data_IF_718757068167
#
_entry.id   IF_718757068167
#
_cell.length_a   1.000
_cell.length_b   1.000
_cell.length_c   1.000
_cell.angle_alpha   90.00
_cell.angle_beta   90.00
_cell.angle_gamma   90.00
#
_symmetry.space_group_name_H-M   'P 1'
#
loop_
_entity.id
_entity.type
_entity.pdbx_description
1 polymer ?
#
# COMPACT_ATOMS: atom_id res chain seq x y z
N UNK A 1 48.83 12.19 42.09
CA UNK A 1 49.04 12.20 40.61
C UNK A 1 48.23 12.37 39.70
N UNK A 2 48.95 13.12 38.26
CA UNK A 2 48.30 13.19 37.58
C UNK A 2 48.77 12.50 36.45
N UNK A 3 47.81 12.06 35.53
CA UNK A 3 48.03 11.18 33.86
C UNK A 3 47.14 12.03 33.10
N UNK A 4 48.46 12.36 32.32
CA UNK A 4 48.05 12.41 31.30
C UNK A 4 47.52 11.50 29.94
N UNK A 5 45.99 11.76 29.59
CA UNK A 5 45.69 10.67 28.61
C UNK A 5 45.68 11.22 27.15
N UNK A 6 45.31 11.90 26.87
CA UNK A 6 45.58 12.95 25.65
C UNK A 6 45.43 14.86 26.23
N UNK A 7 45.42 15.63 24.74
CA UNK A 7 45.07 16.72 24.67
C UNK A 7 43.86 17.45 25.88
N UNK A 8 42.66 16.22 25.86
CA UNK A 8 42.00 17.07 25.86
C UNK A 8 41.29 16.18 27.48
N UNK A 9 42.11 15.26 28.18
CA UNK A 9 41.73 14.02 29.28
C UNK A 9 43.13 13.91 30.17
N UNK A 10 42.95 14.72 31.15
CA UNK A 10 43.63 14.29 32.41
C UNK A 10 42.92 13.36 33.47
N UNK A 11 43.55 12.84 34.23
CA UNK A 11 42.72 11.76 35.01
C UNK A 11 43.81 12.30 36.59
N UNK A 12 43.26 13.03 37.86
CA UNK A 12 43.93 12.97 38.82
C UNK A 12 43.66 12.24 40.00
N UNK A 13 44.25 11.30 40.30
CA UNK A 13 44.58 10.58 41.99
C UNK A 13 45.01 10.85 42.90
N UNK A 14 44.28 11.37 44.04
CA UNK A 14 44.88 11.75 45.18
C UNK A 14 46.25 10.91 45.90
N UNK A 15 46.35 9.61 45.58
CA UNK A 15 47.33 8.94 46.07
C UNK A 15 47.51 7.70 44.60
N UNK A 16 48.95 7.53 44.49
CA UNK A 16 49.86 7.09 43.29
C UNK A 16 49.17 5.29 43.82
N UNK A 17 48.35 4.32 42.87
CA UNK A 17 48.31 3.13 43.00
C UNK A 17 49.56 2.25 43.54
N UNK A 18 50.67 2.52 42.78
CA UNK A 18 51.57 1.73 43.17
C UNK A 18 52.14 1.48 44.41
N UNK A 19 52.37 2.71 44.79
CA UNK A 19 52.73 3.33 45.97
C UNK A 19 51.78 2.90 47.10
N UNK A 20 50.53 2.96 47.21
CA UNK A 20 49.24 2.30 47.85
C UNK A 20 49.89 0.65 48.12
N UNK A 21 49.70 0.50 46.74
CA UNK A 21 50.26 -1.69 46.94
C UNK A 21 51.39 -1.85 47.65
N UNK A 22 52.70 -1.30 47.69
CA UNK A 22 53.91 -1.25 47.90
C UNK A 22 53.49 -1.11 49.25
N UNK A 23 52.73 -0.17 50.26
CA UNK A 23 52.86 0.29 51.28
C UNK A 23 52.12 -1.31 52.53
N UNK A 24 52.73 -1.85 53.07
CA UNK A 24 52.86 -3.22 53.68
C UNK A 24 51.90 -3.01 55.20
N UNK A 25 51.69 -1.59 55.61
CA UNK A 25 50.72 -1.20 56.64
C UNK A 25 49.32 -1.12 56.33
N UNK A 26 48.73 -1.54 56.37
CA UNK A 26 47.37 -2.18 56.01
C UNK A 26 46.41 -0.98 56.51
N UNK A 27 46.58 -0.30 57.71
CA UNK A 27 45.78 0.67 58.39
C UNK A 27 46.90 2.14 59.29
N UNK A 28 46.59 2.98 58.46
CA UNK A 28 47.74 4.14 58.96
C UNK A 28 46.60 4.81 60.27
N UNK A 29 46.75 4.89 61.10
CA UNK A 29 45.73 5.01 62.23
C UNK A 29 45.56 6.47 61.84
N UNK A 30 46.54 7.69 61.99
CA UNK A 30 46.74 9.08 61.14
C UNK A 30 45.87 9.47 59.79
N UNK A 31 45.49 8.62 58.91
CA UNK A 31 45.54 8.77 57.68
C UNK A 31 44.11 8.33 57.16
N UNK A 32 42.91 8.08 57.81
CA UNK A 32 41.93 7.70 56.86
C UNK A 32 41.52 7.65 55.49
N UNK A 33 41.91 9.10 55.47
CA UNK A 33 42.03 8.73 53.39
C UNK A 33 43.09 7.45 52.42
N UNK A 34 43.95 7.81 52.88
CA UNK A 34 45.07 6.79 53.01
C UNK A 34 44.63 5.27 52.67
N UNK A 35 43.52 5.12 54.11
CA UNK A 35 43.21 4.01 54.42
C UNK A 35 41.89 3.03 53.60
N UNK A 36 41.46 4.21 53.27
CA UNK A 36 39.50 4.75 52.49
C UNK A 36 40.40 4.48 50.86
N UNK A 37 41.52 4.89 50.37
CA UNK A 37 42.20 4.57 49.55
C UNK A 37 42.80 3.07 49.10
N UNK A 38 42.83 2.87 50.16
CA UNK A 38 43.30 1.32 49.98
C UNK A 38 42.45 0.29 49.58
N UNK A 39 41.32 0.33 50.46
CA UNK A 39 40.28 -0.47 50.22
C UNK A 39 39.66 0.42 48.53
N UNK A 40 40.00 0.85 47.63
CA UNK A 40 39.79 1.19 46.29
C UNK A 40 39.04 2.11 46.52
N UNK A 41 38.36 3.08 47.40
CA UNK A 41 38.05 4.68 47.24
C UNK A 41 38.63 5.45 47.55
N UNK A 42 40.17 5.71 46.15
CA UNK A 42 40.54 7.07 46.02
C UNK A 42 39.83 7.94 45.53
N UNK A 43 40.24 9.07 45.87
CA UNK A 43 39.50 10.04 45.31
C UNK A 43 40.16 10.71 44.01
N UNK A 44 39.08 10.34 43.29
CA UNK A 44 39.52 10.50 41.55
C UNK A 44 39.51 11.84 40.72
N UNK A 45 39.68 12.60 40.07
CA UNK A 45 39.21 13.39 39.38
C UNK A 45 39.56 13.32 37.83
N UNK A 46 38.63 13.83 36.71
CA UNK A 46 38.63 13.88 35.47
C UNK A 46 39.00 15.15 34.97
N UNK A 47 39.89 15.97 34.47
CA UNK A 47 39.52 17.23 33.47
C UNK A 47 39.40 16.83 31.95
N UNK A 48 38.22 17.77 31.73
CA UNK A 48 37.82 17.42 30.53
C UNK A 48 38.03 18.81 29.86
N UNK A 49 38.56 19.49 28.46
CA UNK A 49 38.96 20.42 28.16
C UNK A 49 38.74 21.64 28.89
N UNK A 50 40.01 21.33 30.41
CA UNK A 50 40.49 22.34 30.84
C UNK A 50 39.49 22.25 32.38
N UNK A 51 38.13 21.41 32.26
CA UNK A 51 37.56 21.42 33.27
C UNK A 51 37.67 20.30 34.44
N UNK A 52 37.85 20.11 35.70
CA UNK A 52 37.74 19.10 36.14
C UNK A 52 36.60 18.54 37.41
N UNK A 53 36.43 17.42 37.02
CA UNK A 53 35.13 16.61 37.59
C UNK A 53 35.36 15.45 38.39
N UNK A 54 34.83 15.76 39.60
CA UNK A 54 35.19 14.95 40.75
C UNK A 54 34.60 13.60 40.49
N UNK A 55 35.19 12.46 40.52
CA UNK A 55 34.96 10.89 40.16
C UNK A 55 33.49 10.37 41.07
N UNK A 56 32.24 10.18 40.47
CA UNK A 56 31.52 9.44 41.66
C UNK A 56 31.54 8.08 42.00
N UNK A 57 31.85 7.82 42.63
CA UNK A 57 31.83 6.42 43.32
C UNK A 57 30.45 5.65 43.12
N UNK A 58 30.35 4.29 43.19
CA UNK A 58 29.15 3.50 43.03
C UNK A 58 28.42 3.55 44.34
N UNK A 59 29.24 3.46 45.61
CA UNK A 59 28.19 3.90 46.92
C UNK A 59 27.61 5.68 46.74
N UNK A 60 28.22 6.74 46.40
CA UNK A 60 27.50 8.10 46.42
C UNK A 60 26.27 7.76 45.33
N UNK A 61 26.41 7.33 43.76
CA UNK A 61 25.69 6.83 42.84
C UNK A 61 24.30 6.75 43.25
N UNK A 62 24.61 5.28 43.96
CA UNK A 62 23.22 4.91 44.28
C UNK A 62 22.66 5.29 45.60
N UNK A 63 22.96 6.68 45.99
CA UNK A 63 22.23 7.23 46.80
C UNK A 63 22.45 8.71 46.03
N UNK A 64 22.45 9.33 45.35
CA UNK A 64 21.65 9.76 44.21
C UNK A 64 21.07 9.70 43.16
N UNK A 65 20.70 8.64 43.34
CA UNK A 65 18.60 7.90 42.99
C UNK A 65 17.66 9.18 43.26
N UNK A 66 16.74 9.97 42.21
CA UNK A 66 16.30 10.71 41.93
C UNK A 66 15.30 10.36 43.03
N UNK A 67 14.78 11.18 43.92
CA UNK A 67 13.63 10.87 44.78
C UNK A 67 12.07 11.27 43.95
N UNK A 68 12.28 11.76 43.18
CA UNK A 68 10.49 12.14 42.69
C UNK A 68 10.13 11.10 41.34
N UNK A 69 11.33 10.39 40.94
CA UNK A 69 10.91 9.68 39.17
C UNK A 69 11.99 8.03 39.55
N UNK A 70 12.52 8.18 40.92
CA UNK A 70 13.59 7.08 40.69
C UNK A 70 14.12 6.90 39.70
N UNK A 71 14.61 7.65 38.66
CA UNK A 71 15.87 7.66 37.53
C UNK A 71 17.22 7.74 38.54
N UNK A 72 18.21 7.02 37.89
CA UNK A 72 20.12 7.13 37.47
C UNK A 72 19.68 8.17 36.77
N UNK A 73 19.84 9.29 36.92
CA UNK A 73 20.82 10.21 35.71
C UNK A 73 21.93 10.64 35.62
N UNK A 74 22.87 10.42 34.94
CA UNK A 74 24.38 10.63 35.24
C UNK A 74 24.69 10.79 33.74
N UNK A 75 25.60 11.52 33.79
CA UNK A 75 26.69 12.14 32.89
C UNK A 75 28.03 10.91 33.02
N UNK A 76 29.13 10.29 32.00
CA UNK A 76 30.05 9.29 32.41
C UNK A 76 31.01 9.56 31.09
N UNK A 77 32.12 9.19 31.32
CA UNK A 77 33.29 9.11 30.22
C UNK A 77 33.85 7.79 30.61
N UNK A 78 33.90 7.54 29.34
CA UNK A 78 34.60 5.70 28.94
C UNK A 78 36.09 6.03 27.98
N UNK A 79 37.11 5.75 28.86
CA UNK A 79 38.45 6.09 28.25
C UNK A 79 38.73 4.65 27.65
N UNK A 80 39.44 4.62 27.01
CA UNK A 80 40.58 3.54 26.61
C UNK A 80 42.13 3.67 26.93
N UNK A 81 42.85 2.95 27.81
CA UNK A 81 43.64 3.44 28.27
C UNK A 81 44.92 3.40 28.20
N UNK A 82 44.80 2.59 27.10
CA UNK A 82 45.91 1.76 26.31
C UNK A 82 46.17 3.14 24.76
N UNK A 83 45.61 3.71 24.49
CA UNK A 83 45.37 4.22 23.45
C UNK A 83 44.54 6.08 23.28
N UNK A 84 44.27 6.42 24.60
CA UNK A 84 43.71 7.76 25.00
C UNK A 84 42.19 7.75 24.16
N UNK A 85 41.50 6.95 23.32
CA UNK A 85 40.35 7.11 22.83
C UNK A 85 39.12 7.10 23.84
N UNK A 86 38.07 8.52 23.97
CA UNK A 86 37.31 8.60 24.63
C UNK A 86 35.55 8.71 23.96
N UNK A 87 34.91 8.18 25.28
CA UNK A 87 33.23 8.36 24.80
C UNK A 87 32.77 9.39 25.71
N UNK A 88 31.76 10.07 26.24
CA UNK A 88 31.27 10.94 27.08
C UNK A 88 29.60 10.83 26.56
N UNK A 89 29.11 10.10 27.72
CA UNK A 89 27.94 9.90 27.08
C UNK A 89 27.07 10.17 28.47
N UNK A 90 25.40 10.33 28.72
CA UNK A 90 24.15 10.29 29.23
C UNK A 90 24.02 8.68 29.69
N UNK A 91 23.26 8.54 30.67
CA UNK A 91 22.59 7.68 31.19
C UNK A 91 21.35 8.08 31.75
N UNK A 92 20.10 7.52 31.47
CA UNK A 92 18.75 7.83 32.34
C UNK A 92 18.27 6.44 32.78
N UNK A 93 18.96 5.62 33.61
CA UNK A 93 18.15 4.44 33.84
C UNK A 93 17.07 4.21 35.49
N UNK A 94 16.08 3.50 35.69
CA UNK A 94 15.31 3.31 36.73
C UNK A 94 15.94 2.55 37.79
N UNK A 95 17.16 1.46 37.23
CA UNK A 95 17.61 0.88 38.16
C UNK A 95 19.13 0.44 37.66
N UNK A 96 19.59 0.06 39.18
CA UNK A 96 20.76 0.13 39.17
C UNK A 96 21.92 -0.74 38.53
N UNK A 97 21.27 -2.00 38.22
CA UNK A 97 21.85 -2.79 37.32
C UNK A 97 21.84 -2.63 35.43
N UNK A 98 20.96 -1.95 35.52
CA UNK A 98 20.72 -1.09 34.17
C UNK A 98 21.54 -0.12 33.60
N UNK A 99 21.87 0.43 34.65
CA UNK A 99 22.80 1.40 34.89
C UNK A 99 24.42 1.05 34.95
N UNK A 100 24.66 -0.44 34.84
CA UNK A 100 25.85 -1.04 35.36
C UNK A 100 26.13 -1.29 34.20
N UNK A 101 25.17 -2.59 33.80
CA UNK A 101 25.10 -2.96 32.26
C UNK A 101 25.13 -1.85 31.02
N UNK A 102 24.92 -1.04 31.22
CA UNK A 102 24.28 0.17 29.72
C UNK A 102 26.06 0.38 29.97
N UNK A 103 26.40 0.16 28.34
CA UNK A 103 27.58 0.86 28.10
C UNK A 103 27.86 2.40 27.29
N UNK A 104 26.33 2.62 26.47
CA UNK A 104 26.62 4.00 25.64
C UNK A 104 25.69 3.62 24.29
N UNK A 105 25.06 4.84 23.40
CA UNK A 105 24.45 4.75 22.41
C UNK A 105 25.46 4.53 21.48
N UNK A 106 26.20 5.27 21.27
CA UNK A 106 27.55 5.99 20.01
C UNK A 106 27.70 4.96 19.24
N UNK A 107 27.32 4.29 18.32
CA UNK A 107 27.96 3.85 17.37
C UNK A 107 29.02 3.35 16.81
N UNK A 108 29.81 4.28 16.77
CA UNK A 108 31.62 4.35 17.10
C UNK A 108 32.05 3.71 18.18
N UNK A 109 31.76 4.00 19.13
CA UNK A 109 31.95 3.82 20.39
C UNK A 109 32.14 2.29 20.62
N UNK A 110 30.40 2.01 20.50
CA UNK A 110 30.27 0.61 20.77
C UNK A 110 30.87 -1.00 19.43
N UNK A 111 31.16 -0.18 18.84
CA UNK A 111 31.41 -1.05 17.41
C UNK A 111 33.36 -1.44 18.27
N UNK A 112 34.19 0.15 18.56
CA UNK A 112 35.00 -0.34 19.36
C UNK A 112 35.15 -1.05 20.34
N UNK A 113 34.07 -0.77 21.64
CA UNK A 113 33.65 -1.23 22.95
C UNK A 113 34.03 -3.19 22.96
N UNK A 114 33.04 -3.50 21.72
CA UNK A 114 33.10 -4.87 21.53
C UNK A 114 33.92 -5.57 21.01
N UNK A 115 34.98 -4.75 20.96
CA UNK A 115 36.41 -5.57 20.26
C UNK A 115 37.20 -5.11 21.35
N UNK A 116 37.15 -4.42 22.35
CA UNK A 116 38.49 -3.97 23.01
C UNK A 116 37.75 -3.25 24.27
N UNK A 117 37.02 -4.29 24.94
CA UNK A 117 35.57 -4.01 25.96
C UNK A 117 37.02 -4.11 27.40
N UNK A 118 37.91 -4.64 27.60
CA UNK A 118 38.51 -5.08 28.65
C UNK A 118 39.32 -4.04 29.16
N UNK A 119 39.80 -2.44 27.74
CA UNK A 119 40.91 -1.83 28.21
C UNK A 119 39.73 -0.57 28.21
N UNK A 120 38.67 -0.32 28.00
CA UNK A 120 37.90 0.66 28.70
C UNK A 120 37.35 0.77 29.64
N UNK A 121 38.07 1.69 30.73
CA UNK A 121 37.54 2.11 32.18
C UNK A 121 36.38 3.30 31.82
N UNK A 122 35.20 2.91 32.72
CA UNK A 122 34.32 4.39 32.93
C UNK A 122 34.19 4.88 34.35
N UNK A 123 34.02 6.30 33.77
CA UNK A 123 34.19 6.82 35.04
C UNK A 123 32.46 7.59 35.08
N UNK A 124 32.03 8.01 36.39
CA UNK A 124 30.68 8.90 36.49
C UNK A 124 31.27 10.41 36.76
N UNK A 125 30.92 11.12 35.95
CA UNK A 125 31.38 12.38 35.94
C UNK A 125 30.45 13.43 36.86
N UNK A 126 29.22 13.44 36.75
CA UNK A 126 27.77 13.87 37.25
C UNK A 126 26.70 13.31 37.30
N UNK A 127 25.98 13.19 38.43
CA UNK A 127 24.78 13.35 38.85
C UNK A 127 23.32 14.62 38.55
N UNK A 128 22.74 14.03 37.96
CA UNK A 128 21.64 15.22 37.43
C UNK A 128 20.57 15.28 38.25
N UNK A 129 19.55 16.16 38.42
CA UNK A 129 18.41 15.84 38.84
C UNK A 129 16.88 15.70 37.85
N UNK A 130 17.44 16.29 36.61
CA UNK A 130 16.25 16.38 35.40
C UNK A 130 17.05 15.26 34.30
N UNK A 131 16.16 15.27 33.33
CA UNK A 131 16.92 14.67 32.16
C UNK A 131 17.74 15.51 31.35
N UNK A 132 16.56 16.80 31.29
CA UNK A 132 16.78 17.77 30.93
C UNK A 132 18.75 18.36 30.89
N UNK A 133 18.71 18.46 32.76
CA UNK A 133 19.90 18.80 33.20
C UNK A 133 20.79 18.01 32.66
N UNK A 134 20.93 16.89 32.30
CA UNK A 134 21.75 15.89 31.76
C UNK A 134 22.48 15.98 30.63
N UNK A 135 21.17 16.37 30.05
CA UNK A 135 21.50 16.51 28.27
C UNK A 135 22.10 18.45 27.75
N UNK A 136 21.81 19.09 29.20
CA UNK A 136 22.99 20.35 28.98
C UNK A 136 23.94 20.01 28.92
N UNK A 137 24.24 19.40 30.14
CA UNK A 137 25.54 19.25 31.29
C UNK A 137 26.89 18.33 29.80
N UNK A 138 26.25 17.14 29.19
CA UNK A 138 26.62 16.56 28.05
C UNK A 138 26.63 17.43 26.72
N UNK A 139 25.79 18.38 26.42
CA UNK A 139 26.20 19.45 25.48
C UNK A 139 26.97 20.02 25.65
N UNK A 140 27.23 20.73 26.81
CA UNK A 140 28.22 21.44 26.98
C UNK A 140 29.43 20.74 27.11
N UNK A 141 29.90 19.42 27.31
CA UNK A 141 30.99 18.65 27.41
C UNK A 141 31.27 18.48 26.11
N UNK A 142 30.58 17.75 24.96
CA UNK A 142 30.41 17.25 24.11
C UNK A 142 30.40 18.24 22.54
N UNK A 143 31.09 19.25 22.68
CA UNK A 143 31.12 20.41 21.75
C UNK A 143 32.13 19.80 20.87
N UNK A 144 31.63 20.86 19.52
CA UNK A 144 32.10 20.79 18.27
C UNK A 144 33.68 20.69 18.01
N UNK A 145 34.60 21.16 19.26
CA UNK A 145 35.84 21.62 19.48
C UNK A 145 36.45 20.14 20.08
N UNK A 146 35.48 19.37 20.50
CA UNK A 146 36.00 18.11 21.37
C UNK A 146 35.68 16.93 19.99
N UNK A 147 34.55 17.19 19.47
CA UNK A 147 34.23 16.23 18.29
C UNK A 147 35.33 16.50 17.16
N UNK A 148 35.71 17.21 16.81
CA UNK A 148 37.42 17.43 15.96
C UNK A 148 38.51 16.81 16.31
N UNK A 149 38.61 15.95 17.74
CA UNK A 149 39.80 15.58 18.50
C UNK A 149 39.50 14.03 17.89
N UNK A 150 40.56 13.59 17.14
CA UNK A 150 40.89 12.01 16.69
C UNK A 150 40.27 11.12 17.50
N UNK A 151 40.74 11.45 18.89
CA UNK A 151 40.62 10.25 20.17
C UNK A 151 39.38 10.44 19.98
N UNK A 152 37.91 11.75 20.11
CA UNK A 152 36.88 11.32 20.23
C UNK A 152 35.74 10.09 19.78
N UNK A 153 35.37 9.59 20.45
CA UNK A 153 34.45 8.31 19.81
C UNK A 153 32.79 9.11 19.51
N UNK A 154 32.07 10.15 20.14
CA UNK A 154 31.10 10.42 19.59
C UNK A 154 31.50 11.37 18.53
N UNK A 155 30.27 10.65 17.67
CA UNK A 155 29.51 11.31 16.14
C UNK A 155 28.99 12.90 15.92
N UNK A 156 28.37 13.33 17.18
CA UNK A 156 27.80 13.99 17.01
C UNK A 156 27.68 15.23 18.29
N UNK A 157 27.34 16.08 18.58
CA UNK A 157 27.44 16.85 20.02
C UNK A 157 26.34 16.66 20.56
N UNK A 158 26.72 16.59 22.24
CA UNK A 158 25.89 16.01 23.51
C UNK A 158 24.25 16.80 23.09
N UNK A 159 23.54 16.45 23.88
CA UNK A 159 22.00 16.65 24.11
C UNK A 159 21.10 16.32 23.50
N UNK A 160 21.31 15.22 22.62
CA UNK A 160 19.83 14.19 21.82
C UNK A 160 19.36 13.54 22.62
N UNK A 161 18.16 13.34 23.03
CA UNK A 161 17.46 12.66 23.83
C UNK A 161 15.75 13.46 24.05
N UNK A 162 15.46 14.04 24.35
CA UNK A 162 14.07 14.43 24.87
C UNK A 162 12.98 15.20 24.42
N UNK A 163 13.81 16.58 24.06
CA UNK A 163 13.24 17.84 23.98
C UNK A 163 12.38 18.08 22.27
N UNK A 164 12.58 17.40 21.29
CA UNK A 164 12.66 17.33 19.70
C UNK A 164 12.71 16.35 18.79
N UNK A 165 12.26 15.12 18.81
CA UNK A 165 12.00 14.53 18.06
C UNK A 165 11.20 14.70 17.27
N UNK A 166 11.70 14.96 15.93
CA UNK A 166 10.65 15.28 14.31
C UNK A 166 10.09 13.95 14.45
N UNK A 167 8.43 14.62 14.44
CA UNK A 167 7.67 13.76 14.01
C UNK A 167 7.90 12.76 12.63
N UNK A 168 7.21 11.63 12.48
CA UNK A 168 7.07 10.67 12.03
C UNK A 168 6.95 10.94 10.88
N UNK A 169 6.25 12.05 10.25
CA UNK A 169 5.39 12.99 9.46
C UNK A 169 6.64 13.72 8.72
N UNK A 170 7.09 14.76 9.77
CA UNK A 170 8.76 15.33 9.43
C UNK A 170 9.97 14.44 8.51
N UNK A 171 10.41 13.22 9.93
CA UNK A 171 11.41 12.45 9.31
C UNK A 171 10.92 12.04 8.02
N UNK A 172 9.26 11.38 7.54
CA UNK A 172 9.05 11.02 6.21
C UNK A 172 9.47 11.95 5.23
N UNK A 173 9.35 13.07 5.85
CA UNK A 173 8.98 14.20 4.84
C UNK A 173 10.61 14.74 4.29
N UNK A 174 11.44 14.43 5.34
CA UNK A 174 13.25 14.51 5.17
C UNK A 174 13.95 14.03 4.94
N UNK A 175 13.29 12.59 4.78
CA UNK A 175 13.70 11.74 3.49
C UNK A 175 13.23 11.67 2.31
N UNK A 176 11.95 11.98 2.08
CA UNK A 176 11.49 11.86 1.03
C UNK A 176 11.94 12.80 0.13
N UNK A 177 12.61 14.15 0.33
CA UNK A 177 12.95 15.47 0.13
C UNK A 177 14.65 15.27 -0.15
N UNK A 178 15.10 14.22 1.17
CA UNK A 178 16.87 13.64 0.41
C UNK A 178 16.35 12.46 -0.85
N UNK A 179 15.88 12.09 -0.72
CA UNK A 179 15.79 10.80 -1.93
C UNK A 179 15.25 11.86 -3.06
N UNK A 180 14.34 13.24 -3.38
CA UNK A 180 14.16 13.97 -4.33
C UNK A 180 15.55 14.56 -4.86
N UNK A 181 16.17 14.82 -3.82
CA UNK A 181 17.56 15.90 -4.39
C UNK A 181 18.93 15.03 -4.38
N UNK A 182 18.84 13.12 -4.51
CA UNK A 182 19.84 12.48 -4.76
C UNK A 182 19.51 11.18 -5.32
N UNK A 183 18.77 11.70 -6.72
CA UNK A 183 18.12 10.59 -7.44
C UNK A 183 19.16 9.58 -7.63
N UNK A 184 20.51 9.98 -8.29
CA UNK A 184 21.48 9.15 -8.24
C UNK A 184 21.82 7.61 -7.24
N UNK A 185 21.68 7.70 -6.38
CA UNK A 185 21.61 7.07 -5.09
C UNK A 185 20.76 5.66 -5.45
N UNK A 186 19.88 6.31 -5.01
CA UNK A 186 18.50 5.67 -5.05
C UNK A 186 17.98 5.24 -6.33
N UNK A 187 18.17 5.41 -7.62
CA UNK A 187 17.66 4.77 -8.42
C UNK A 187 17.96 3.35 -8.61
N UNK A 188 19.14 2.84 -8.82
CA UNK A 188 19.88 1.23 -9.25
C UNK A 188 19.05 0.53 -7.83
N UNK A 189 18.84 1.02 -6.93
CA UNK A 189 18.25 0.68 -5.53
C UNK A 189 16.77 0.39 -6.13
N UNK A 190 15.67 1.33 -6.66
CA UNK A 190 14.18 1.59 -7.02
C UNK A 190 14.37 0.76 -8.24
N UNK A 191 15.14 0.45 -9.43
CA UNK A 191 15.24 -0.30 -10.35
C UNK A 191 15.45 -1.63 -9.65
N UNK A 192 16.50 -1.96 -9.32
CA UNK A 192 16.22 -3.94 -8.07
C UNK A 192 15.13 -4.25 -7.99
N UNK A 193 14.34 -3.27 -7.14
CA UNK A 193 12.95 -3.42 -6.35
C UNK A 193 11.64 -3.42 -7.62
N UNK A 194 12.01 -2.95 -8.70
CA UNK A 194 11.14 -2.76 -9.95
C UNK A 194 11.45 -4.17 -10.52
N UNK A 195 12.13 -4.56 -10.55
CA UNK A 195 12.95 -6.02 -11.82
C UNK A 195 12.92 -6.79 -10.20
N UNK A 196 12.66 -6.59 -9.31
CA UNK A 196 12.09 -8.32 -7.71
C UNK A 196 10.45 -8.18 -7.88
N UNK A 197 9.78 -6.88 -8.66
CA UNK A 197 8.50 -6.73 -8.18
C UNK A 197 8.05 -7.67 -10.18
N UNK A 198 8.83 -7.15 -11.01
CA UNK A 198 8.05 -7.91 -12.28
C UNK A 198 8.76 -8.97 -12.85
N UNK A 199 9.59 -9.83 -12.01
CA UNK A 199 10.09 -11.27 -12.02
C UNK A 199 9.43 -12.26 -12.53
N UNK A 200 8.21 -12.34 -12.46
CA UNK A 200 7.12 -12.97 -12.76
C UNK A 200 6.48 -13.65 -11.72
N UNK A 201 5.34 -14.82 -11.49
CA UNK A 201 4.76 -15.20 -11.21
C UNK A 201 5.20 -16.61 -9.77
N UNK A 202 6.01 -15.77 -9.12
CA UNK A 202 7.02 -16.44 -7.98
C UNK A 202 5.28 -16.41 -6.80
N UNK A 203 5.33 -17.69 -5.87
CA UNK A 203 4.85 -17.74 -4.99
C UNK A 203 4.85 -16.68 -3.90
N UNK A 204 5.57 -16.79 -3.36
CA UNK A 204 5.72 -15.44 -2.90
C UNK A 204 4.91 -13.98 -3.18
N UNK A 205 5.28 -13.62 -4.30
CA UNK A 205 4.69 -12.60 -4.91
C UNK A 205 2.55 -12.96 -4.91
N UNK A 206 2.76 -14.20 -5.17
CA UNK A 206 0.99 -14.37 -5.26
C UNK A 206 0.61 -14.30 -3.77
N UNK A 207 1.21 -14.80 -2.47
CA UNK A 207 1.15 -14.79 -1.47
C UNK A 207 0.96 -13.30 -0.63
N UNK A 208 1.56 -12.32 -1.56
CA UNK A 208 1.65 -10.77 -0.77
C UNK A 208 0.20 -10.34 -1.83
N UNK A 209 0.34 -10.59 -3.30
CA UNK A 209 -1.37 -9.93 -3.72
C UNK A 209 -2.10 -10.54 -3.42
N UNK A 210 -2.44 -11.59 -2.29
CA UNK A 210 -3.66 -12.01 -2.27
C UNK A 210 -3.69 -11.55 -0.21
N UNK A 211 -2.44 -11.30 0.23
CA UNK A 211 -2.67 -10.28 1.23
C UNK A 211 -3.16 -9.02 1.15
N UNK A 212 -2.32 -8.54 0.14
CA UNK A 212 -2.97 -6.95 -0.28
C UNK A 212 -4.70 -6.92 -0.81
N UNK A 213 -4.87 -7.86 -1.53
CA UNK A 213 -6.27 -7.88 -1.80
C UNK A 213 -6.89 -8.02 -0.63
N UNK A 214 -6.86 -8.93 0.62
CA UNK A 214 -7.65 -8.59 1.45
C UNK A 214 -7.39 -7.54 2.33
N UNK A 215 -6.54 -7.23 2.33
CA UNK A 215 -6.40 -6.00 3.34
C UNK A 215 -7.54 -4.58 2.48
N UNK A 216 -7.05 -4.74 1.06
CA UNK A 216 -7.39 -3.55 0.54
C UNK A 216 -9.17 -3.69 0.31
N UNK A 217 -9.44 -4.71 0.55
CA UNK A 217 -11.35 -5.67 0.64
C UNK A 217 -11.73 -5.00 1.67
N UNK A 218 -10.78 -4.62 2.85
CA UNK A 218 -11.68 -4.34 4.65
C UNK A 218 -12.02 -2.87 4.08
N UNK A 219 -13.31 -2.22 5.07
CA UNK A 219 -14.02 -1.31 4.68
C UNK A 219 -13.30 0.13 4.52
N UNK A 220 -12.43 -0.05 6.31
CA UNK A 220 -11.51 0.71 6.33
C UNK A 220 -10.96 1.40 5.36
N UNK A 221 -10.28 0.64 4.40
CA UNK A 221 -8.96 0.83 3.25
C UNK A 221 -10.09 0.92 2.14
N UNK A 222 -11.04 0.90 2.11
CA UNK A 222 -11.87 1.26 0.80
C UNK A 222 -12.54 2.68 1.22
N UNK A 223 -12.75 2.84 2.10
CA UNK A 223 -13.31 3.98 2.97
C UNK A 223 -12.41 5.07 2.30
N UNK A 224 -11.21 5.21 2.89
CA UNK A 224 -9.74 5.96 2.99
C UNK A 224 -9.54 5.51 1.49
N UNK A 225 -9.67 4.84 0.38
CA UNK A 225 -9.29 5.06 -0.97
C UNK A 225 -10.63 5.81 -1.27
N UNK A 226 -11.98 6.00 -0.91
CA UNK A 226 -12.97 6.64 -1.35
C UNK A 226 -13.04 8.35 -1.35
N UNK A 227 -12.21 8.52 0.01
CA UNK A 227 -11.78 9.69 0.63
C UNK A 227 -11.27 10.33 -0.21
N UNK A 228 -9.68 9.80 -0.63
CA UNK A 228 -8.36 9.92 -1.38
C UNK A 228 -9.26 10.18 -2.89
N UNK A 229 -10.23 9.49 -3.33
CA UNK A 229 -10.71 9.93 -4.88
C UNK A 229 -11.55 11.24 -4.49
N UNK A 230 -12.66 11.45 -3.32
CA UNK A 230 -12.75 13.06 -3.60
C UNK A 230 -11.96 13.51 -3.48
N UNK A 231 -10.96 13.83 -2.49
CA UNK A 231 -10.70 14.89 -2.65
C UNK A 231 -9.74 15.37 -3.48
N UNK A 232 -9.11 13.88 -4.85
CA UNK A 232 -8.37 13.77 -5.98
C UNK A 232 -9.39 14.70 -6.83
N UNK A 233 -10.58 14.52 -6.54
CA UNK A 233 -11.43 15.04 -7.37
C UNK A 233 -11.68 16.43 -7.19
N UNK A 234 -11.85 16.99 -5.84
CA UNK A 234 -11.90 18.41 -5.86
C UNK A 234 -10.74 19.24 -5.77
N UNK A 235 -9.43 18.60 -5.70
CA UNK A 235 -8.12 19.54 -5.50
C UNK A 235 -7.62 19.05 -6.85
N UNK A 236 -7.84 18.51 -7.70
CA UNK A 236 -7.32 18.70 -9.92
C UNK A 236 -8.30 18.00 -10.52
N UNK A 237 -9.56 18.37 -10.50
CA UNK A 237 -10.87 17.89 -11.46
C UNK A 237 -10.16 18.20 -12.85
N UNK A 238 -9.14 18.66 -13.21
CA UNK A 238 -9.16 18.47 -14.85
C UNK A 238 -7.78 17.29 -14.82
N UNK A 239 -6.88 17.57 -13.91
CA UNK A 239 -5.95 15.69 -14.11
C UNK A 239 -6.82 14.55 -13.47
N UNK A 240 -7.77 14.45 -13.17
CA UNK A 240 -8.34 13.45 -12.94
C UNK A 240 -9.08 13.46 -14.40
N UNK A 241 -10.00 14.04 -14.70
CA UNK A 241 -10.90 14.06 -16.31
C UNK A 241 -10.00 13.55 -17.01
N UNK A 242 -8.70 14.01 -17.43
CA UNK A 242 -7.59 13.72 -17.96
C UNK A 242 -7.01 11.68 -17.92
N UNK A 243 -7.18 11.49 -16.67
CA UNK A 243 -6.46 10.36 -15.69
C UNK A 243 -7.96 9.37 -16.39
N UNK A 244 -9.27 9.89 -15.94
CA UNK A 244 -10.24 8.98 -16.99
C UNK A 244 -10.73 8.95 -17.83
N UNK A 245 -10.27 9.76 -19.07
CA UNK A 245 -10.19 9.68 -20.29
C UNK A 245 -9.10 8.50 -20.86
N UNK A 246 -8.26 8.97 -20.33
CA UNK A 246 -6.92 7.87 -20.70
C UNK A 246 -7.09 6.88 -20.55
N UNK A 247 -7.55 6.28 -19.11
CA UNK A 247 -8.03 4.76 -18.91
C UNK A 247 -9.30 4.78 -19.75
N UNK A 248 -10.35 5.06 -19.89
CA UNK A 248 -11.25 4.82 -21.03
C UNK A 248 -10.72 4.09 -22.04
N UNK A 249 -9.42 4.99 -23.02
CA UNK A 249 -8.90 4.97 -23.96
C UNK A 249 -8.20 3.37 -24.53
N UNK A 250 -7.06 3.51 -23.01
CA UNK A 250 -6.68 1.81 -22.64
C UNK A 250 -8.00 0.76 -22.47
N UNK A 251 -8.83 0.97 -22.05
CA UNK A 251 -9.69 -0.31 -21.83
C UNK A 251 -10.18 -0.20 -23.55
N UNK A 252 -10.31 0.46 -24.24
CA UNK A 252 -10.74 0.67 -26.00
C UNK A 252 -10.13 -0.79 -26.37
N UNK A 253 -8.52 -0.46 -26.07
CA UNK A 253 -7.50 -1.15 -27.19
C UNK A 253 -8.37 -2.76 -27.40
N UNK A 254 -7.76 -3.59 -28.28
CA UNK A 254 -8.26 -4.68 -29.30
C UNK A 254 -7.90 -5.77 -27.67
N UNK A 255 -6.35 -5.49 -27.52
CA UNK A 255 -5.93 -6.47 -26.40
C UNK A 255 -6.54 -6.45 -25.13
N UNK A 256 -7.00 -5.24 -24.82
CA UNK A 256 -8.06 -5.58 -23.30
C UNK A 256 -8.81 -5.92 -23.45
N UNK A 257 -9.71 -5.84 -24.63
CA UNK A 257 -11.05 -6.41 -24.93
C UNK A 257 -10.93 -7.64 -24.72
N UNK A 258 -9.60 -8.38 -25.49
CA UNK A 258 -9.98 -9.87 -25.81
C UNK A 258 -9.41 -10.19 -24.39
N UNK A 259 -8.23 -9.59 -23.54
CA UNK A 259 -8.14 -10.05 -22.17
C UNK A 259 -9.36 -9.97 -21.31
N UNK A 260 -10.35 -8.93 -21.25
CA UNK A 260 -11.28 -9.12 -20.32
C UNK A 260 -12.41 -10.14 -20.88
N UNK A 261 -12.67 -10.26 -21.94
CA UNK A 261 -13.89 -11.13 -22.94
C UNK A 261 -13.13 -12.37 -22.55
N UNK A 262 -11.92 -13.04 -22.24
CA UNK A 262 -11.05 -13.91 -22.02
C UNK A 262 -11.49 -14.28 -20.63
N UNK A 263 -11.12 -13.49 -19.82
CA UNK A 263 -11.41 -13.56 -18.25
C UNK A 263 -12.95 -13.90 -17.85
N UNK A 264 -13.82 -12.61 -18.62
CA UNK A 264 -15.47 -13.49 -18.48
C UNK A 264 -15.56 -14.91 -18.62
N UNK A 265 -15.24 -14.88 -19.98
CA UNK A 265 -15.56 -16.56 -20.68
C UNK A 265 -15.23 -18.00 -19.76
N UNK A 266 -13.83 -17.43 -19.10
CA UNK A 266 -13.21 -18.51 -17.91
C UNK A 266 -14.16 -18.68 -16.43
N UNK A 267 -14.74 -17.47 -16.40
CA UNK A 267 -15.26 -16.87 -15.01
C UNK A 267 -16.68 -17.22 -15.32
N UNK A 268 -17.36 -17.52 -16.37
CA UNK A 268 -18.91 -18.05 -17.02
C UNK A 268 -18.37 -19.49 -17.04
N UNK A 269 -17.52 -20.17 -17.23
CA UNK A 269 -16.86 -21.44 -17.26
C UNK A 269 -17.01 -21.79 -16.19
N UNK A 270 -15.95 -21.65 -15.39
CA UNK A 270 -15.71 -21.54 -13.88
C UNK A 270 -17.23 -21.62 -12.87
N UNK A 271 -18.13 -20.99 -12.93
CA UNK A 271 -19.35 -20.58 -12.60
C UNK A 271 -20.84 -20.09 -12.82
N UNK A 272 -21.35 -21.47 -13.69
CA UNK A 272 -22.26 -21.41 -14.27
C UNK A 272 -23.67 -21.39 -13.69
N UNK A 273 -23.41 -21.27 -12.50
CA UNK A 273 -25.02 -20.94 -11.89
C UNK A 273 -24.93 -19.31 -11.38
N UNK A 274 -24.40 -18.72 -11.08
CA UNK A 274 -23.72 -17.34 -10.40
C UNK A 274 -24.06 -16.62 -11.81
N UNK A 275 -23.66 -17.09 -13.26
CA UNK A 275 -24.02 -16.28 -14.41
C UNK A 275 -25.61 -16.36 -14.91
N UNK A 276 -26.26 -17.33 -14.60
CA UNK A 276 -27.34 -17.80 -14.83
C UNK A 276 -28.35 -16.91 -14.08
N UNK A 277 -27.99 -16.98 -12.95
CA UNK A 277 -28.42 -15.59 -11.36
C UNK A 277 -28.15 -14.41 -11.89
N UNK A 278 -26.76 -13.77 -12.57
CA UNK A 278 -26.72 -13.11 -13.26
C UNK A 278 -27.26 -12.48 -14.36
N UNK A 279 -27.21 -13.21 -15.40
CA UNK A 279 -28.07 -13.10 -16.85
C UNK A 279 -29.69 -12.41 -16.42
N UNK A 280 -30.08 -13.35 -15.23
CA UNK A 280 -31.46 -13.43 -15.11
C UNK A 280 -31.89 -11.30 -14.24
N UNK A 281 -31.17 -11.22 -13.69
CA UNK A 281 -31.31 -10.23 -12.97
C UNK A 281 -30.52 -9.03 -14.16
N UNK A 282 -29.43 -9.71 -14.64
CA UNK A 282 -29.17 -8.22 -16.22
C UNK A 282 -30.89 -7.97 -16.66
N UNK A 283 -31.53 -9.38 -17.18
CA UNK A 283 -32.75 -9.03 -18.14
C UNK A 283 -33.87 -8.15 -17.23
N UNK A 284 -34.03 -8.72 -16.13
CA UNK A 284 -35.24 -8.26 -15.10
C UNK A 284 -34.88 -6.47 -15.19
N UNK A 285 -33.73 -5.83 -14.94
CA UNK A 285 -33.25 -4.68 -14.84
C UNK A 285 -33.33 -4.07 -16.41
N UNK A 286 -33.00 -4.47 -16.99
CA UNK A 286 -32.74 -4.04 -18.54
C UNK A 286 -34.51 -4.01 -19.38
N UNK A 287 -35.54 -4.72 -18.69
CA UNK A 287 -36.92 -4.73 -19.00
C UNK A 287 -37.62 -4.04 -18.41
N UNK A 288 -37.05 -3.64 -16.93
CA UNK A 288 -38.13 -3.02 -16.09
C UNK A 288 -39.06 -1.68 -17.03
N UNK A 289 -39.71 -1.57 -16.52
CA UNK A 289 -41.09 -0.25 -17.13
C UNK A 289 -39.79 0.70 -17.13
N UNK A 290 -39.39 1.60 -15.80
CA UNK A 290 -38.19 2.68 -15.62
C UNK A 290 -37.47 2.49 -16.48
N UNK A 291 -36.67 1.67 -16.77
CA UNK A 291 -35.10 1.43 -17.71
C UNK A 291 -35.85 1.65 -18.78
N UNK A 292 -37.05 0.98 -19.22
CA UNK A 292 -37.44 1.12 -20.89
C UNK A 292 -37.90 2.91 -21.10
N UNK A 293 -38.99 3.03 -20.39
CA UNK A 293 -38.95 4.53 -20.08
C UNK A 293 -37.76 5.25 -21.07
N UNK A 294 -36.85 5.31 -19.20
CA UNK A 294 -35.52 6.04 -19.40
C UNK A 294 -34.65 6.10 -20.49
N UNK A 295 -34.72 4.84 -21.28
CA UNK A 295 -34.26 4.73 -22.84
C UNK A 295 -35.06 5.15 -24.09
N UNK A 296 -36.03 4.88 -23.69
CA UNK A 296 -37.13 5.74 -25.02
C UNK A 296 -36.73 7.22 -25.14
N UNK A 297 -37.17 7.86 -23.47
CA UNK A 297 -36.63 9.38 -23.38
C UNK A 297 -35.32 9.71 -24.04
N UNK A 298 -33.97 8.78 -23.96
CA UNK A 298 -32.95 8.85 -24.19
C UNK A 298 -32.88 9.09 -25.60
N UNK A 299 -33.15 8.03 -26.04
CA UNK A 299 -33.17 7.56 -28.09
C UNK A 299 -33.63 8.81 -28.65
N UNK A 300 -34.88 9.32 -27.71
CA UNK A 300 -35.68 10.46 -28.43
C UNK A 300 -34.37 11.29 -28.55
N UNK A 301 -34.41 12.22 -26.95
CA UNK A 301 -33.43 12.98 -27.08
C UNK A 301 -32.10 13.03 -27.96
N UNK A 302 -31.64 12.02 -28.33
CA UNK A 302 -30.71 11.93 -28.92
C UNK A 302 -30.69 11.64 -30.31
N UNK A 303 -32.35 11.18 -30.56
CA UNK A 303 -32.20 11.43 -32.32
C UNK A 303 -32.78 12.91 -32.68
N UNK A 304 -33.67 13.65 -32.00
CA UNK A 304 -33.82 15.25 -31.99
C UNK A 304 -32.19 15.90 -32.07
N UNK A 305 -31.20 15.50 -31.22
CA UNK A 305 -29.88 15.91 -31.23
C UNK A 305 -28.92 15.90 -32.18
N UNK A 306 -29.67 14.30 -33.67
CA UNK A 306 -28.15 14.05 -33.87
C UNK A 306 -29.56 13.45 -35.53
N UNK A 307 -30.30 13.46 -35.95
CA UNK A 307 -31.04 13.39 -36.92
C UNK A 307 -30.59 12.59 -37.79
N UNK A 308 -29.47 13.21 -38.77
CA UNK A 308 -28.83 12.33 -40.09
C UNK A 308 -28.35 11.28 -39.43
N UNK A 309 -27.64 10.47 -38.07
CA UNK A 309 -26.92 9.30 -37.73
C UNK A 309 -28.56 8.74 -37.03
N UNK A 310 -29.34 9.01 -37.27
CA UNK A 310 -30.54 8.60 -36.48
C UNK A 310 -31.40 7.87 -37.51
N UNK A 311 -31.33 8.57 -38.61
CA UNK A 311 -31.65 8.11 -39.43
C UNK A 311 -31.19 6.90 -40.66
N UNK A 312 -29.72 6.64 -40.31
CA UNK A 312 -28.73 6.13 -40.68
C UNK A 312 -28.75 5.01 -40.55
N UNK A 313 -29.26 5.07 -38.63
CA UNK A 313 -29.27 3.49 -37.86
C UNK A 313 -30.81 2.99 -37.89
N UNK A 314 -31.73 4.09 -38.63
CA UNK A 314 -33.10 3.48 -38.95
C UNK A 314 -33.08 2.72 -39.99
N UNK A 315 -32.59 3.27 -41.15
CA UNK A 315 -32.18 2.79 -42.60
C UNK A 315 -31.88 1.23 -42.18
N UNK A 316 -30.53 0.89 -41.46
CA UNK A 316 -29.62 -0.15 -40.97
C UNK A 316 -30.31 -1.20 -40.14
N UNK A 317 -30.92 -0.49 -39.15
CA UNK A 317 -32.85 -1.41 -38.84
C UNK A 317 -33.74 -1.94 -39.65
N UNK A 318 -33.84 -1.23 -40.52
CA UNK A 318 -34.81 -1.73 -41.25
C UNK A 318 -34.31 -2.67 -42.04
N UNK A 319 -33.50 -2.68 -42.80
CA UNK A 319 -32.55 -3.51 -44.07
C UNK A 319 -31.98 -4.77 -43.32
N UNK A 320 -31.89 -4.58 -42.01
CA UNK A 320 -31.38 -6.56 -41.50
C UNK A 320 -32.57 -6.59 -40.76
N UNK A 321 -33.99 -5.97 -40.49
CA UNK A 321 -35.24 -6.51 -40.07
C UNK A 321 -35.34 -7.31 -41.77
N UNK A 322 -35.13 -6.33 -42.38
CA UNK A 322 -35.76 -6.92 -44.29
C UNK A 322 -35.26 -7.81 -44.53
N UNK A 323 -33.50 -8.45 -44.18
CA UNK A 323 -32.72 -9.32 -43.98
C UNK A 323 -33.06 -10.92 -43.52
N UNK A 324 -34.11 -10.51 -42.16
CA UNK A 324 -34.78 -11.89 -41.85
C UNK A 324 -36.20 -12.07 -42.07
N UNK A 325 -36.67 -11.47 -42.71
CA UNK A 325 -37.82 -11.35 -43.49
C UNK A 325 -37.79 -11.78 -45.18
N UNK A 326 -36.98 -11.53 -45.59
CA UNK A 326 -36.55 -12.25 -46.80
C UNK A 326 -36.38 -13.49 -47.08
N UNK A 327 -36.32 -14.46 -45.91
CA UNK A 327 -36.18 -15.73 -46.00
C UNK A 327 -37.32 -16.31 -46.76
N UNK A 328 -36.78 -17.71 -47.48
CA UNK A 328 -37.48 -18.63 -47.85
C UNK A 328 -38.39 -19.28 -46.99
N UNK A 329 -39.81 -19.08 -47.58
CA UNK A 329 -40.73 -19.66 -46.62
C UNK A 329 -41.67 -20.78 -47.26
N UNK A 330 -41.93 -22.01 -46.73
CA UNK A 330 -42.73 -22.82 -47.21
C UNK A 330 -44.53 -22.57 -46.50
N UNK A 331 -45.22 -23.05 -47.49
CA UNK A 331 -46.35 -23.28 -46.85
C UNK A 331 -46.71 -24.58 -46.50
N UNK A 332 -47.40 -25.39 -45.36
CA UNK A 332 -47.66 -26.73 -45.10
C UNK A 332 -48.96 -27.02 -44.69
N UNK A 333 -48.82 -28.33 -44.82
CA UNK A 333 -50.42 -28.85 -44.54
C UNK A 333 -50.35 -28.98 -43.06
N UNK A 334 -51.06 -28.69 -42.72
CA UNK A 334 -51.00 -29.14 -41.15
C UNK A 334 -51.78 -30.12 -40.59
N UNK A 335 -52.79 -31.17 -41.51
CA UNK A 335 -52.95 -32.85 -41.43
C UNK A 335 -51.74 -33.85 -41.74
N UNK A 336 -51.15 -33.45 -43.24
CA UNK A 336 -50.45 -34.21 -43.99
C UNK A 336 -48.33 -33.93 -43.37
N UNK A 337 -48.77 -32.61 -42.48
CA UNK A 337 -47.17 -31.76 -42.63
C UNK A 337 -46.52 -31.93 -44.10
N UNK A 338 -46.98 -32.04 -44.97
CA UNK A 338 -46.42 -31.68 -46.24
C UNK A 338 -46.17 -30.64 -46.82
N UNK A 339 -44.93 -30.42 -47.96
CA UNK A 339 -45.03 -28.96 -47.89
C UNK A 339 -45.91 -28.94 -49.47
N UNK A 340 -46.63 -27.57 -49.05
CA UNK A 340 -47.92 -27.20 -50.24
C UNK A 340 -47.32 -26.49 -51.45
N UNK A 341 -46.77 -25.61 -50.85
CA UNK A 341 -45.43 -24.72 -51.71
C UNK A 341 -44.38 -24.12 -51.21
N UNK A 342 -43.26 -23.88 -51.90
CA UNK A 342 -42.40 -23.12 -51.63
C UNK A 342 -42.06 -21.13 -52.30
N UNK A 343 -42.13 -20.51 -51.30
CA UNK A 343 -42.32 -19.12 -51.67
C UNK A 343 -40.44 -18.42 -51.20
N UNK A 344 -40.37 -17.97 -52.48
CA UNK A 344 -38.76 -17.10 -51.66
C UNK A 344 -38.77 -15.90 -50.77
N UNK A 345 -39.70 -15.75 -50.57
CA UNK A 345 -39.98 -14.84 -49.29
C UNK A 345 -41.75 -14.85 -48.48
N UNK A 346 -41.11 -13.96 -47.97
CA UNK A 346 -43.07 -13.97 -46.96
C UNK A 346 -43.90 -13.00 -47.65
N UNK A 347 -43.40 -12.22 -48.21
CA UNK A 347 -44.17 -11.33 -49.07
C UNK A 347 -44.56 -11.52 -50.15
N UNK A 348 -43.61 -12.61 -50.90
CA UNK A 348 -44.05 -13.52 -52.32
C UNK A 348 -45.29 -14.16 -51.74
N UNK A 349 -45.71 -15.32 -50.52
CA UNK A 349 -45.98 -15.99 -49.98
C UNK A 349 -47.49 -15.00 -50.09
N UNK A 350 -47.46 -14.11 -49.39
CA UNK A 350 -48.43 -12.94 -49.29
C UNK A 350 -49.17 -12.40 -50.55
N UNK A 351 -48.49 -12.22 -51.47
CA UNK A 351 -49.07 -12.09 -52.89
C UNK A 351 -49.92 -12.72 -53.21
N UNK A 352 -49.32 -13.89 -53.37
CA UNK A 352 -50.18 -15.29 -53.72
C UNK A 352 -51.03 -15.55 -52.98
N UNK A 353 -51.25 -15.20 -51.50
CA UNK A 353 -52.51 -15.42 -50.92
C UNK A 353 -53.37 -14.46 -51.49
N UNK A 354 -53.40 -13.40 -51.62
CA UNK A 354 -54.22 -12.35 -52.15
C UNK A 354 -54.70 -12.29 -53.53
N UNK A 355 -53.81 -12.78 -54.51
CA UNK A 355 -54.24 -13.25 -55.71
C UNK A 355 -55.34 -14.39 -55.87
N UNK A 356 -54.99 -15.13 -55.19
CA UNK A 356 -55.76 -16.41 -54.69
C UNK A 356 -57.12 -16.72 -54.20
N UNK A 357 -57.49 -15.29 -53.34
CA UNK A 357 -58.67 -14.85 -52.30
C UNK A 357 -58.76 -15.39 -51.08
N UNK A 358 -57.36 -15.72 -51.05
CA UNK A 358 -57.35 -16.32 -49.70
C UNK A 358 -56.97 -15.44 -48.66
N UNK A 359 -57.05 -13.93 -48.73
CA UNK A 359 -56.38 -13.16 -47.96
C UNK A 359 -56.90 -11.49 -48.64
N UNK A 360 -57.14 -10.66 -47.86
CA UNK A 360 -57.99 -9.72 -48.50
C UNK A 360 -56.55 -8.43 -48.42
N UNK A 361 -55.80 -8.24 -48.30
CA UNK A 361 -54.34 -7.16 -48.27
C UNK A 361 -53.13 -8.25 -48.00
N UNK A 362 -52.20 -7.29 -48.63
CA UNK A 362 -50.85 -7.60 -48.23
C UNK A 362 -50.08 -7.89 -47.20
N UNK A 363 -50.73 -7.39 -45.95
CA UNK A 363 -50.48 -7.47 -44.86
C UNK A 363 -50.88 -8.97 -43.76
N UNK A 364 -51.42 -9.65 -44.56
CA UNK A 364 -51.44 -10.74 -44.20
C UNK A 364 -49.70 -11.51 -44.21
N UNK A 365 -48.94 -10.48 -44.75
CA UNK A 365 -47.14 -10.97 -44.42
C UNK A 365 -46.94 -10.84 -42.59
N UNK A 366 -47.53 -9.63 -42.33
CA UNK A 366 -47.64 -10.14 -40.52
C UNK A 366 -48.21 -11.52 -39.87
N UNK A 367 -48.77 -12.17 -40.72
CA UNK A 367 -49.41 -13.54 -39.78
C UNK A 367 -48.59 -14.44 -40.51
N UNK A 368 -48.28 -14.64 -41.77
CA UNK A 368 -47.33 -15.69 -42.03
C UNK A 368 -45.97 -15.46 -41.10
N UNK A 369 -45.33 -14.37 -41.11
CA UNK A 369 -44.60 -14.17 -40.14
C UNK A 369 -44.30 -14.79 -38.20
N UNK A 370 -45.46 -14.02 -38.03
CA UNK A 370 -46.34 -14.57 -36.88
C UNK A 370 -45.88 -15.93 -36.42
N UNK A 371 -46.23 -16.69 -37.64
CA UNK A 371 -46.26 -18.08 -37.61
C UNK A 371 -45.11 -18.58 -37.85
N UNK A 372 -43.93 -18.25 -38.71
CA UNK A 372 -42.67 -18.77 -38.71
C UNK A 372 -41.94 -18.46 -37.34
N UNK A 373 -42.25 -17.09 -36.74
CA UNK A 373 -41.42 -16.91 -35.88
C UNK A 373 -42.19 -17.74 -34.69
N UNK A 374 -43.37 -18.07 -34.37
CA UNK A 374 -43.61 -19.04 -33.18
C UNK A 374 -44.10 -17.99 -32.21
N UNK A 375 -44.29 -16.89 -32.51
CA UNK A 375 -44.98 -15.96 -31.41
C UNK A 375 -45.69 -16.40 -30.41
N UNK A 376 -45.57 -15.70 -29.05
CA UNK A 376 -46.62 -16.42 -28.10
C UNK A 376 -48.11 -15.80 -28.58
N UNK A 377 -49.03 -16.51 -28.34
CA UNK A 377 -50.29 -16.20 -28.36
C UNK A 377 -50.72 -15.42 -27.89
N UNK A 378 -51.97 -14.19 -28.14
CA UNK A 378 -52.21 -13.10 -27.28
C UNK A 378 -53.42 -13.46 -26.22
N UNK A 379 -53.63 -14.86 -26.11
CA UNK A 379 -54.40 -15.34 -24.78
C UNK A 379 -53.70 -15.89 -24.13
N UNK A 380 -52.25 -15.80 -24.36
CA UNK A 380 -51.13 -16.02 -23.16
C UNK A 380 -50.49 -17.79 -23.03
N UNK A 381 -51.36 -18.70 -23.64
CA UNK A 381 -51.12 -20.34 -23.79
C UNK A 381 -50.53 -20.31 -25.20
N UNK A 382 -48.92 -21.59 -25.22
CA UNK A 382 -48.99 -21.52 -27.21
C UNK A 382 -48.52 -20.90 -27.56
N UNK A 383 -47.84 -21.05 -28.66
CA UNK A 383 -47.47 -20.28 -30.15
C UNK A 383 -48.91 -20.30 -31.03
N UNK A 384 -48.75 -19.28 -31.88
CA UNK A 384 -49.50 -19.19 -33.39
C UNK A 384 -48.85 -20.47 -34.55
N UNK A 385 -50.04 -21.16 -34.38
CA UNK A 385 -49.96 -22.33 -35.24
C UNK A 385 -50.01 -22.65 -36.49
N UNK A 386 -51.14 -21.08 -36.41
CA UNK A 386 -51.22 -21.64 -38.69
C UNK A 386 -51.56 -19.94 -38.65
N UNK A 387 -51.58 -19.69 -39.60
CA UNK A 387 -52.31 -18.23 -40.50
C UNK A 387 -53.09 -19.11 -41.93
N UNK A 388 -54.43 -18.27 -42.64
CA UNK A 388 -55.19 -18.79 -43.49
C UNK A 388 -55.45 -19.94 -43.63
N UNK A 389 -55.30 -21.08 -43.02
CA UNK A 389 -55.43 -21.87 -42.84
C UNK A 389 -54.40 -23.42 -43.05
N UNK A 390 -53.14 -22.64 -42.98
CA UNK A 390 -51.94 -23.45 -43.36
C UNK A 390 -50.80 -23.41 -41.99
N UNK A 391 -50.04 -23.85 -42.18
CA UNK A 391 -48.51 -23.79 -41.19
C UNK A 391 -47.79 -22.93 -42.11
N UNK A 392 -47.02 -22.12 -41.59
CA UNK A 392 -45.88 -21.63 -42.20
C UNK A 392 -44.58 -21.88 -41.43
N UNK A 393 -43.57 -21.93 -42.39
CA UNK A 393 -41.78 -22.47 -41.87
C UNK A 393 -41.03 -21.50 -42.30
N UNK A 394 -39.71 -21.12 -42.23
CA UNK A 394 -38.72 -20.93 -42.62
C UNK A 394 -38.00 -22.03 -43.70
N UNK A 395 -37.87 -22.46 -45.00
CA UNK A 395 -37.35 -23.81 -45.40
C UNK A 395 -35.75 -23.93 -44.79
N UNK A 396 -35.32 -23.43 -44.10
CA UNK A 396 -34.23 -23.76 -43.05
C UNK A 396 -34.40 -24.93 -42.22
N UNK A 397 -35.65 -24.57 -41.50
CA UNK A 397 -36.36 -25.21 -40.64
C UNK A 397 -37.11 -26.55 -40.96
N UNK A 398 -37.09 -26.87 -41.99
CA UNK A 398 -37.90 -27.59 -42.72
C UNK A 398 -36.58 -28.61 -42.69
N UNK A 399 -35.63 -28.56 -43.70
CA UNK A 399 -33.94 -29.14 -44.04
C UNK A 399 -33.67 -29.76 -42.68
N UNK A 400 -33.57 -29.60 -41.32
CA UNK A 400 -33.55 -30.11 -40.08
C UNK A 400 -33.87 -31.67 -39.44
N UNK A 401 -34.94 -31.67 -40.46
CA UNK A 401 -36.15 -33.03 -40.15
C UNK A 401 -36.22 -34.63 -40.56
N UNK A 402 -34.77 -34.34 -41.72
CA UNK A 402 -34.48 -35.22 -42.60
C UNK A 402 -33.32 -35.90 -41.82
#
# INVERSE_FOLDING_TARGET
MIIQINDNIKIWKKFNPIELSMDDDLFNPTDADRNLAKLGFNKERIEIKNRWFDVLTPSELVRKRNKSDGYYRVVYIQINMENGEYYIGKANRPKWSELKRYQGSGLKFINKFNKNSDKFVRFYIASCETAEQTELLESALVDSELLSDEKCLNLVAGGGGTTKHPSIAETSEKKREYMRSHPEQFQPMLEASKNAFRSGDSPSLRARSQRIKTVMSEEKYREMTRERIKNWIVENPEEYAEARKNNHEAIKTPECQAKRKASFDNWVKNNPEKYQIWQEKLVSSRTAPEANEKRKASLKEWSEKNPEKANVNVKKRAKASAEKLSKVVCMVDLQSGEVLKTFSSQHEAAKWLVENGKAKNLNCVSSISSVCLRKPCTTGYGYRKKAYGYDWRFASEIQIKN
#
